data_IF_083261779119
#
_entry.id   IF_083261779119
#
_cell.length_a   1.000
_cell.length_b   1.000
_cell.length_c   1.000
_cell.angle_alpha   90.00
_cell.angle_beta   90.00
_cell.angle_gamma   90.00
#
_symmetry.space_group_name_H-M   'P 1'
#
loop_
_entity.id
_entity.type
_entity.pdbx_description
1 polymer ?
#
# COMPACT_ATOMS: atom_id res chain seq x y z
N UNK A 1 -28.49 -6.19 24.99
CA UNK A 1 -27.85 -4.94 24.16
C UNK A 1 -28.67 -5.09 23.10
N UNK A 2 -29.70 -4.49 22.66
CA UNK A 2 -31.13 -4.96 21.77
C UNK A 2 -30.65 -4.33 20.13
N UNK A 3 -31.03 -5.14 19.11
CA UNK A 3 -30.71 -4.83 17.82
C UNK A 3 -30.82 -3.57 16.95
N UNK A 4 -31.69 -3.06 17.48
CA UNK A 4 -32.13 -1.71 17.53
C UNK A 4 -30.67 -0.58 17.96
N UNK A 5 -29.62 -0.66 18.49
CA UNK A 5 -28.52 -0.15 18.88
C UNK A 5 -27.66 -0.08 17.99
N UNK A 6 -27.44 -1.66 17.71
CA UNK A 6 -26.38 -1.83 16.31
C UNK A 6 -26.97 -1.58 14.96
N UNK A 7 -28.22 -0.53 15.15
CA UNK A 7 -28.36 -0.43 13.29
C UNK A 7 -28.25 1.20 13.55
N UNK A 8 -28.53 1.75 14.45
CA UNK A 8 -28.32 3.21 14.99
C UNK A 8 -27.07 3.81 14.80
N UNK A 9 -26.17 2.98 15.26
CA UNK A 9 -24.85 3.10 15.74
C UNK A 9 -24.23 2.68 14.35
N UNK A 10 -24.69 1.93 12.90
CA UNK A 10 -24.58 1.73 11.84
C UNK A 10 -24.81 2.86 10.81
N UNK A 11 -26.03 3.44 11.28
CA UNK A 11 -26.47 4.46 10.67
C UNK A 11 -25.50 5.57 10.79
N UNK A 12 -24.78 5.85 12.07
CA UNK A 12 -24.30 6.82 12.68
C UNK A 12 -22.87 7.04 12.19
N UNK A 13 -22.49 5.90 11.76
CA UNK A 13 -20.81 5.56 11.19
C UNK A 13 -21.00 6.13 10.05
N UNK A 14 -21.89 5.43 8.98
CA UNK A 14 -21.89 6.04 7.36
C UNK A 14 -22.41 7.25 7.61
N UNK A 15 -23.04 8.29 8.02
CA UNK A 15 -23.50 9.52 8.33
C UNK A 15 -21.96 10.37 8.11
N UNK A 16 -21.08 9.79 9.32
CA UNK A 16 -19.78 10.36 9.45
C UNK A 16 -18.86 10.22 8.43
N UNK A 17 -18.57 8.82 7.80
CA UNK A 17 -17.66 8.62 6.52
C UNK A 17 -17.82 9.53 5.07
N UNK A 18 -19.88 9.44 4.97
CA UNK A 18 -19.91 10.36 4.39
C UNK A 18 -19.83 12.01 4.33
N UNK A 19 -19.76 12.43 5.69
CA UNK A 19 -19.46 14.30 6.09
C UNK A 19 -17.91 14.30 5.74
N UNK A 20 -17.09 12.94 6.21
CA UNK A 20 -15.62 13.28 5.72
C UNK A 20 -15.56 12.96 4.25
N UNK A 21 -15.70 12.28 3.55
CA UNK A 21 -16.01 12.36 1.94
C UNK A 21 -16.11 13.83 1.86
N UNK A 22 -16.60 14.58 2.24
CA UNK A 22 -16.93 15.75 1.65
C UNK A 22 -16.30 16.88 1.89
N UNK A 23 -14.93 16.88 2.60
CA UNK A 23 -13.66 17.71 2.48
C UNK A 23 -13.04 17.32 1.11
N UNK A 24 -13.03 18.42 0.00
CA UNK A 24 -12.21 18.06 -1.22
C UNK A 24 -10.96 17.65 -0.85
N UNK A 25 -9.90 17.79 0.00
CA UNK A 25 -8.78 17.52 0.56
C UNK A 25 -8.82 15.96 0.98
N UNK A 26 -9.73 15.77 1.81
CA UNK A 26 -9.86 14.10 1.95
C UNK A 26 -10.57 13.28 1.22
N UNK A 27 -11.22 13.67 0.22
CA UNK A 27 -11.36 12.58 -1.31
C UNK A 27 -10.33 12.64 -2.03
N UNK A 28 -9.61 13.49 -2.18
CA UNK A 28 -8.27 13.25 -2.88
C UNK A 28 -7.42 12.83 -2.23
N UNK A 29 -6.93 12.41 -1.21
CA UNK A 29 -6.12 11.74 -0.05
C UNK A 29 -6.71 10.11 -0.30
N UNK A 30 -7.89 9.99 -0.03
CA UNK A 30 -8.88 8.42 -0.08
C UNK A 30 -9.00 8.34 -1.52
N UNK A 31 -8.90 8.66 -1.94
CA UNK A 31 -8.80 8.51 -3.88
C UNK A 31 -7.45 7.59 -4.20
N UNK A 32 -6.57 8.77 -3.99
CA UNK A 32 -5.23 8.94 -4.23
C UNK A 32 -4.35 7.15 -3.39
N UNK A 33 -4.87 7.69 -2.34
CA UNK A 33 -4.60 6.19 -1.21
C UNK A 33 -4.84 4.89 -1.65
N UNK A 34 -5.92 4.96 -1.92
CA UNK A 34 -6.82 3.46 -2.49
C UNK A 34 -6.43 3.05 -3.64
N UNK A 35 -6.06 4.54 -4.87
CA UNK A 35 -6.05 3.39 -5.73
C UNK A 35 -4.23 3.01 -5.64
N UNK A 36 -3.36 3.89 -5.01
CA UNK A 36 -2.15 3.61 -4.69
C UNK A 36 -1.79 2.15 -4.05
N UNK A 37 -2.72 1.89 -2.98
CA UNK A 37 -3.00 0.60 -2.64
C UNK A 37 -3.25 -0.60 -3.29
N UNK A 38 -4.02 -0.22 -4.33
CA UNK A 38 -4.70 -1.13 -4.88
C UNK A 38 -3.43 -1.69 -6.34
N UNK A 39 -2.47 -0.44 -6.40
CA UNK A 39 -1.65 -0.77 -7.44
C UNK A 39 -0.48 -1.63 -6.40
N UNK A 40 -0.13 -1.45 -5.46
CA UNK A 40 0.55 -1.72 -4.74
C UNK A 40 0.33 -3.01 -4.64
N UNK A 41 -0.74 -3.60 -4.10
CA UNK A 41 -1.18 -5.50 -4.00
C UNK A 41 -0.90 -5.92 -5.28
N UNK A 42 -1.68 -5.10 -6.71
CA UNK A 42 -1.24 -5.77 -7.62
C UNK A 42 0.19 -5.72 -8.48
N UNK A 43 0.96 -5.31 -7.84
CA UNK A 43 2.31 -5.33 -8.08
C UNK A 43 2.61 -6.32 -7.51
N UNK A 44 2.93 -6.69 -5.85
CA UNK A 44 2.95 -7.81 -5.00
C UNK A 44 2.38 -9.05 -5.78
N UNK A 45 1.62 -9.28 -6.10
CA UNK A 45 0.72 -10.31 -6.71
C UNK A 45 1.96 -10.72 -8.11
N UNK A 46 1.66 -9.59 -9.16
CA UNK A 46 2.61 -9.94 -10.56
C UNK A 46 3.89 -10.18 -10.20
N UNK A 47 4.58 -9.56 -9.48
CA UNK A 47 5.64 -10.05 -8.94
C UNK A 47 6.34 -11.65 -8.41
N UNK A 48 5.28 -11.89 -7.50
CA UNK A 48 5.60 -13.28 -6.99
C UNK A 48 4.73 -14.39 -8.04
N UNK A 49 3.72 -13.83 -9.25
CA UNK A 49 3.58 -14.40 -10.22
C UNK A 49 5.02 -14.57 -11.21
N UNK A 50 5.69 -13.49 -11.24
CA UNK A 50 7.18 -13.50 -12.32
C UNK A 50 8.03 -14.45 -11.83
N UNK A 51 8.50 -14.57 -10.27
CA UNK A 51 9.13 -15.41 -9.47
C UNK A 51 9.01 -16.78 -9.93
N UNK A 52 7.78 -16.75 -9.72
CA UNK A 52 7.33 -18.31 -9.94
C UNK A 52 7.07 -18.80 -11.24
N UNK A 53 7.09 -17.94 -12.50
CA UNK A 53 7.38 -18.54 -13.71
C UNK A 53 8.88 -18.67 -14.16
N UNK A 54 9.77 -17.74 -13.38
CA UNK A 54 11.37 -18.09 -13.37
C UNK A 54 11.82 -18.90 -13.00
N UNK A 55 11.14 -19.33 -11.96
CA UNK A 55 12.32 -20.63 -10.59
C UNK A 55 11.56 -21.92 -10.57
N UNK A 56 10.36 -21.72 -11.49
CA UNK A 56 9.16 -23.08 -11.64
C UNK A 56 9.34 -23.86 -9.89
N UNK A 57 9.32 -22.91 -9.02
CA UNK A 57 9.45 -23.51 -7.07
C UNK A 57 8.76 -22.86 -6.75
N UNK A 58 7.74 -22.95 -5.64
CA UNK A 58 7.36 -22.14 -5.30
C UNK A 58 7.68 -22.21 -3.72
N UNK A 59 8.74 -22.84 -3.15
CA UNK A 59 9.79 -22.53 -1.91
C UNK A 59 10.45 -21.35 -2.19
N UNK A 60 11.14 -20.82 -3.25
CA UNK A 60 11.88 -20.01 -3.55
C UNK A 60 11.03 -18.81 -3.12
N UNK A 61 10.12 -18.59 -4.04
CA UNK A 61 9.04 -17.72 -3.81
C UNK A 61 8.30 -16.90 -2.35
N UNK A 62 8.37 -18.35 -1.52
CA UNK A 62 7.86 -18.23 -0.09
C UNK A 62 9.22 -17.47 0.60
N UNK A 63 10.53 -17.48 0.05
CA UNK A 63 11.71 -17.55 0.80
C UNK A 63 12.01 -16.21 0.15
N UNK A 64 11.93 -15.78 -0.87
CA UNK A 64 12.24 -14.06 -1.46
C UNK A 64 10.48 -13.29 -0.33
N UNK A 65 9.58 -13.36 -0.62
CA UNK A 65 8.30 -13.38 0.06
C UNK A 65 9.18 -12.67 1.68
N UNK A 66 9.54 -14.15 2.78
CA UNK A 66 9.84 -13.75 3.78
C UNK A 66 11.17 -13.02 3.77
N UNK A 67 11.73 -12.81 2.77
CA UNK A 67 13.31 -11.87 2.66
C UNK A 67 12.64 -10.54 2.34
N UNK A 68 11.55 -10.15 1.95
CA UNK A 68 11.11 -8.77 1.31
C UNK A 68 10.53 -8.56 2.69
N UNK A 69 10.13 -8.94 4.15
CA UNK A 69 9.45 -8.60 5.40
C UNK A 69 10.83 -8.02 5.99
N UNK A 70 12.03 -8.68 5.78
CA UNK A 70 13.05 -7.86 6.90
C UNK A 70 13.32 -6.20 6.70
N UNK A 71 13.11 -5.62 5.81
CA UNK A 71 13.29 -3.93 5.67
C UNK A 71 12.27 -3.31 6.72
N UNK A 72 11.23 -4.32 6.49
CA UNK A 72 9.98 -3.01 7.08
C UNK A 72 9.84 -3.91 8.77
N UNK A 73 10.79 -4.82 9.34
CA UNK A 73 10.58 -5.22 10.75
C UNK A 73 11.62 -4.43 11.38
N UNK A 74 13.01 -4.54 10.25
CA UNK A 74 14.08 -3.53 10.81
C UNK A 74 14.05 -1.69 10.69
N UNK A 75 13.55 -1.12 10.05
CA UNK A 75 13.45 -0.11 9.28
C UNK A 75 11.71 0.73 10.36
N UNK A 76 10.82 -0.42 10.57
CA UNK A 76 9.72 -0.05 11.44
C UNK A 76 9.73 0.44 12.42
N UNK A 77 10.45 0.21 13.22
CA UNK A 77 10.54 0.73 14.89
C UNK A 77 11.20 1.73 14.59
N UNK A 78 11.93 2.36 13.55
CA UNK A 78 12.87 3.57 13.21
C UNK A 78 12.34 4.47 12.47
N UNK A 79 11.14 4.17 11.97
CA UNK A 79 10.14 4.90 11.04
C UNK A 79 9.06 5.70 12.02
N UNK A 80 8.57 4.90 12.93
CA UNK A 80 7.53 5.52 13.79
C UNK A 80 8.41 7.00 14.63
N UNK A 81 9.53 6.97 14.69
CA UNK A 81 9.93 7.97 15.59
C UNK A 81 10.55 8.80 14.89
N UNK A 82 11.10 8.28 13.63
CA UNK A 82 10.91 9.69 12.30
C UNK A 82 9.55 10.09 11.85
N UNK A 83 8.79 9.43 11.83
CA UNK A 83 7.71 10.24 11.25
C UNK A 83 7.02 10.91 12.13
N UNK A 84 7.25 11.00 13.44
CA UNK A 84 6.38 12.05 14.53
C UNK A 84 7.17 13.27 14.78
N UNK A 85 8.55 13.19 13.99
CA UNK A 85 9.49 14.10 14.30
C UNK A 85 9.30 15.40 12.57
N UNK A 86 8.49 14.54 11.77
CA UNK A 86 8.53 14.93 10.11
C UNK A 86 7.23 15.87 9.89
N UNK A 87 7.03 16.78 9.11
CA UNK A 87 6.21 17.17 8.58
C UNK A 87 5.63 16.10 7.41
N UNK A 88 4.31 15.31 8.25
CA UNK A 88 3.33 14.09 8.11
C UNK A 88 2.73 14.30 6.37
N UNK A 89 3.15 15.22 5.93
CA UNK A 89 2.02 15.80 4.32
C UNK A 89 3.45 15.43 3.57
N UNK A 90 4.80 16.06 4.01
CA UNK A 90 5.91 15.60 3.13
C UNK A 90 6.48 14.42 2.84
N UNK A 91 6.00 13.74 4.02
CA UNK A 91 6.34 12.34 4.03
C UNK A 91 5.45 11.80 3.40
N UNK A 92 4.22 12.00 3.42
CA UNK A 92 3.93 11.04 2.40
C UNK A 92 3.32 11.23 1.00
N UNK A 93 4.23 12.61 0.41
CA UNK A 93 4.45 12.93 -0.98
C UNK A 93 5.19 11.88 -1.25
N UNK A 94 6.42 12.36 -0.23
CA UNK A 94 8.11 11.86 -0.73
C UNK A 94 7.72 10.04 -0.95
N UNK A 95 7.02 9.51 0.30
CA UNK A 95 6.67 7.34 0.12
C UNK A 95 6.07 7.48 -1.23
N UNK A 96 5.25 8.27 -1.42
CA UNK A 96 4.19 7.79 -2.98
C UNK A 96 4.59 8.10 -3.94
N UNK A 97 6.18 9.23 -3.95
CA UNK A 97 6.45 9.44 -5.03
C UNK A 97 7.74 8.18 -6.05
N UNK A 98 8.49 7.65 -4.41
CA UNK A 98 9.32 6.66 -4.54
C UNK A 98 8.58 5.38 -5.12
N UNK A 99 7.47 5.32 -4.30
CA UNK A 99 7.05 4.10 -4.79
C UNK A 99 5.75 3.88 -6.33
N UNK A 100 5.71 5.49 -7.08
CA UNK A 100 5.66 5.66 -8.45
C UNK A 100 6.78 5.34 -9.25
N UNK A 101 7.72 6.17 -8.84
CA UNK A 101 9.21 5.98 -9.27
C UNK A 101 10.04 4.04 -9.13
N UNK A 102 9.70 3.65 -8.41
CA UNK A 102 10.09 1.89 -8.45
C UNK A 102 9.00 1.13 -9.28
N UNK A 103 7.40 1.50 -9.13
CA UNK A 103 6.51 0.83 -10.34
C UNK A 103 6.94 1.34 -11.43
N UNK A 104 7.39 2.50 -11.59
CA UNK A 104 8.11 3.06 -13.30
C UNK A 104 9.02 2.17 -13.96
N UNK A 105 9.94 2.51 -12.59
CA UNK A 105 11.00 1.24 -12.85
C UNK A 105 11.18 -0.24 -13.29
N UNK A 106 10.10 -0.83 -12.49
CA UNK A 106 10.18 -2.31 -12.85
C UNK A 106 8.73 -2.21 -13.76
N UNK A 107 8.19 -1.10 -14.26
CA UNK A 107 7.67 -1.57 -15.76
C UNK A 107 8.74 -1.32 -16.80
N UNK A 108 9.15 -0.32 -16.70
CA UNK A 108 10.48 -0.12 -17.71
C UNK A 108 11.65 -1.32 -17.99
N UNK A 109 11.78 -2.14 -16.82
CA UNK A 109 12.77 -2.94 -16.78
C UNK A 109 12.05 -4.59 -17.67
N UNK A 110 10.68 -4.42 -17.39
CA UNK A 110 10.04 -6.01 -17.38
C UNK A 110 9.76 -5.53 -19.17
N UNK A 111 9.07 -4.20 -19.43
CA UNK A 111 9.15 -3.85 -21.02
C UNK A 111 10.57 -3.75 -22.07
N UNK A 112 11.17 -3.88 -21.22
CA UNK A 112 12.45 -4.01 -21.95
C UNK A 112 13.63 -4.90 -22.28
N UNK A 113 12.97 -5.83 -21.69
CA UNK A 113 13.03 -7.15 -21.98
C UNK A 113 14.42 -7.57 -20.98
N UNK A 114 14.59 -6.89 -20.06
CA UNK A 114 16.27 -6.87 -19.19
C UNK A 114 15.81 -7.78 -17.99
N UNK A 115 14.78 -7.99 -17.87
CA UNK A 115 14.17 -8.95 -16.07
C UNK A 115 13.16 -9.58 -17.45
N UNK A 116 13.32 -10.96 -17.75
CA UNK A 116 12.40 -12.01 -18.17
C UNK A 116 12.83 -13.51 -18.41
#
# INVERSE_FOLDING_TARGET
>A
MSTQSYLDERKSALKFLMRALAYKNYRLFFGGQSLSLIGTWMQQVAMSWLIYRMTDSAFLLGLIGFTGQIPTVIFGSFAGVYADRLNRRNLLIATQAFAMMQALLLAFLTLTGLVA
#
